data_IF_754823536778
#
_entry.id   IF_754823536778
#
_cell.length_a   1.000
_cell.length_b   1.000
_cell.length_c   1.000
_cell.angle_alpha   90.00
_cell.angle_beta   90.00
_cell.angle_gamma   90.00
#
_symmetry.space_group_name_H-M   'P 1'
#
loop_
_entity.id
_entity.type
_entity.pdbx_description
1 polymer ?
#
# COMPACT_ATOMS: atom_id res chain seq x y z
N UNK A 1 22.22 22.12 -49.62
CA UNK A 1 21.96 20.48 -49.31
C UNK A 1 21.17 20.71 -47.68
N UNK A 2 20.48 20.66 -47.07
CA UNK A 2 20.35 20.59 -45.95
C UNK A 2 20.31 19.03 -45.47
N UNK A 3 21.02 18.40 -44.32
CA UNK A 3 20.92 17.51 -43.86
C UNK A 3 19.82 17.22 -42.94
N UNK A 4 18.97 15.85 -43.21
CA UNK A 4 18.18 15.65 -42.41
C UNK A 4 18.38 15.08 -41.26
N UNK A 5 17.62 14.89 -40.23
CA UNK A 5 18.37 14.31 -38.77
C UNK A 5 16.73 13.75 -38.54
N UNK A 6 16.79 12.12 -39.24
CA UNK A 6 15.89 11.00 -38.66
C UNK A 6 15.41 11.04 -36.92
N UNK A 7 14.89 11.54 -36.41
CA UNK A 7 14.52 10.57 -34.97
C UNK A 7 13.71 9.16 -35.17
N UNK A 8 14.06 8.17 -34.96
CA UNK A 8 13.35 7.23 -34.40
C UNK A 8 12.75 7.25 -33.29
N UNK A 9 11.70 7.19 -33.59
CA UNK A 9 10.64 7.65 -31.95
C UNK A 9 10.39 5.86 -32.11
N UNK A 10 11.11 4.94 -31.34
CA UNK A 10 10.76 3.42 -30.71
C UNK A 10 9.25 3.88 -29.77
N UNK A 11 8.57 3.37 -30.50
CA UNK A 11 6.85 3.40 -29.81
C UNK A 11 7.14 2.46 -28.33
N UNK A 12 7.08 2.57 -26.99
CA UNK A 12 7.05 1.81 -25.94
C UNK A 12 5.37 1.39 -26.14
N UNK A 13 5.03 0.26 -26.62
CA UNK A 13 3.94 -0.83 -26.33
C UNK A 13 3.78 -1.14 -25.00
N UNK A 14 3.50 -0.19 -24.10
CA UNK A 14 2.82 -0.76 -22.60
C UNK A 14 1.65 -1.61 -22.62
N UNK A 15 1.92 -2.82 -22.41
CA UNK A 15 0.99 -3.95 -22.46
C UNK A 15 0.09 -3.63 -21.04
N UNK A 16 -1.05 -2.59 -21.53
CA UNK A 16 -2.45 -2.70 -20.57
C UNK A 16 -3.16 -4.10 -20.65
N UNK A 17 -2.53 -5.00 -19.31
CA UNK A 17 -3.34 -5.59 -18.48
C UNK A 17 -4.08 -5.09 -17.92
N UNK A 18 -5.54 -5.03 -17.76
CA UNK A 18 -6.78 -4.89 -17.39
C UNK A 18 -6.99 -6.25 -16.44
N UNK A 19 -6.85 -6.41 -15.72
CA UNK A 19 -7.76 -7.53 -14.91
C UNK A 19 -8.46 -6.36 -14.45
N UNK A 20 -9.73 -6.91 -14.43
CA UNK A 20 -11.14 -6.74 -14.27
C UNK A 20 -11.58 -8.16 -13.50
N UNK A 21 -11.29 -7.85 -12.38
CA UNK A 21 -12.19 -8.46 -11.37
C UNK A 21 -13.83 -8.45 -11.29
N UNK A 22 -14.69 -9.21 -12.70
CA UNK A 22 -15.95 -8.84 -12.74
C UNK A 22 -16.70 -10.03 -11.71
N UNK A 23 -17.34 -9.35 -10.13
CA UNK A 23 -18.13 -9.99 -9.45
C UNK A 23 -18.97 -11.38 -10.28
N UNK A 24 -19.01 -11.88 -9.72
CA UNK A 24 -19.72 -13.59 -9.74
C UNK A 24 -20.42 -14.13 -8.38
N UNK A 25 -21.69 -13.90 -8.61
CA UNK A 25 -22.50 -13.56 -7.26
C UNK A 25 -22.67 -15.11 -6.41
N UNK A 26 -23.05 -14.78 -5.34
CA UNK A 26 -24.31 -15.35 -4.26
C UNK A 26 -24.19 -17.11 -4.73
N UNK A 27 -24.04 -17.93 -3.80
CA UNK A 27 -24.69 -18.97 -2.99
C UNK A 27 -24.05 -19.46 -2.18
N UNK A 28 -24.68 -19.20 -0.84
CA UNK A 28 -24.62 -20.40 0.68
C UNK A 28 -25.02 -19.40 1.74
N UNK A 29 -26.69 -18.71 1.56
CA UNK A 29 -27.38 -18.37 2.71
C UNK A 29 -28.50 -19.55 2.80
N UNK A 30 -27.87 -20.80 3.57
CA UNK A 30 -29.03 -22.03 4.13
C UNK A 30 -27.87 -23.30 4.72
N UNK A 31 -27.75 -22.81 5.47
CA UNK A 31 -27.23 -23.76 6.44
C UNK A 31 -26.01 -23.47 7.80
N UNK A 32 -27.14 -22.93 8.59
CA UNK A 32 -26.59 -22.34 9.99
C UNK A 32 -28.49 -21.92 10.50
N UNK A 33 -29.02 -23.03 10.84
CA UNK A 33 -30.81 -22.83 11.20
C UNK A 33 -30.85 -24.10 11.52
N UNK A 34 -30.45 -24.65 12.71
CA UNK A 34 -31.01 -26.29 13.61
C UNK A 34 -29.78 -26.41 14.48
N UNK A 35 -29.49 -25.47 15.31
CA UNK A 35 -29.38 -26.52 16.70
C UNK A 35 -28.60 -25.41 17.73
N UNK A 36 -29.61 -25.36 18.55
CA UNK A 36 -29.50 -24.98 20.56
C UNK A 36 -30.52 -24.11 20.76
N UNK A 37 -31.75 -24.62 21.02
CA UNK A 37 -32.77 -23.87 21.97
C UNK A 37 -33.18 -25.24 23.07
N UNK A 38 -33.21 -24.55 24.37
CA UNK A 38 -33.47 -24.96 25.45
C UNK A 38 -31.88 -24.88 25.98
N UNK A 39 -31.56 -24.56 27.10
CA UNK A 39 -32.61 -24.59 28.18
C UNK A 39 -31.85 -22.75 29.35
N UNK A 40 -32.86 -21.94 29.67
CA UNK A 40 -33.00 -21.11 30.75
C UNK A 40 -31.72 -20.57 31.25
N UNK A 41 -31.33 -19.15 31.34
CA UNK A 41 -31.73 -18.28 32.74
C UNK A 41 -31.24 -16.77 31.85
N UNK A 42 -32.54 -15.85 32.30
CA UNK A 42 -32.13 -14.70 32.34
C UNK A 42 -31.68 -14.25 33.30
N UNK A 43 -30.26 -13.96 32.81
CA UNK A 43 -29.01 -12.79 33.39
C UNK A 43 -29.01 -11.93 32.72
N UNK A 44 -29.60 -11.14 32.79
CA UNK A 44 -28.98 -9.14 32.42
C UNK A 44 -27.39 -9.00 32.19
N UNK A 45 -26.74 -9.63 31.64
CA UNK A 45 -25.83 -8.92 31.85
C UNK A 45 -25.18 -7.30 31.51
N UNK A 46 -25.49 -6.83 32.20
CA UNK A 46 -25.33 -5.17 31.85
C UNK A 46 -23.71 -5.33 31.08
N UNK A 47 -23.70 -4.82 29.94
CA UNK A 47 -22.61 -4.35 29.52
C UNK A 47 -21.62 -3.59 30.51
N UNK A 48 -20.87 -3.96 31.13
CA UNK A 48 -19.77 -3.37 32.37
C UNK A 48 -18.99 -2.79 30.96
N UNK A 49 -19.08 -1.76 30.87
CA UNK A 49 -17.71 -0.98 29.85
C UNK A 49 -16.73 -1.82 30.34
N UNK A 50 -15.57 -1.78 29.22
CA UNK A 50 -14.45 -2.74 29.59
C UNK A 50 -13.41 -1.31 30.32
N UNK A 51 -12.65 -1.64 31.84
CA UNK A 51 -11.87 -0.47 32.30
C UNK A 51 -11.07 0.65 31.58
N UNK A 52 -11.48 1.96 31.90
CA UNK A 52 -10.94 2.64 31.20
C UNK A 52 -9.85 3.02 31.46
N UNK A 53 -8.68 2.07 30.74
CA UNK A 53 -7.11 2.40 30.13
C UNK A 53 -6.95 3.46 29.45
N UNK A 54 -7.04 4.32 29.82
CA UNK A 54 -6.17 5.85 29.07
C UNK A 54 -5.02 5.69 28.49
N UNK A 55 -4.71 5.01 27.37
CA UNK A 55 -4.17 4.82 26.85
C UNK A 55 -3.64 6.32 25.71
N UNK A 56 -2.34 6.66 25.68
CA UNK A 56 -2.16 7.41 24.74
C UNK A 56 -2.14 6.59 23.81
N UNK A 57 -2.11 7.37 22.51
CA UNK A 57 -2.00 6.91 21.20
C UNK A 57 -0.35 7.37 20.78
N UNK A 58 0.24 6.58 20.28
CA UNK A 58 1.39 6.42 19.62
C UNK A 58 1.40 7.18 18.30
N UNK A 59 2.18 8.82 18.33
CA UNK A 59 2.30 9.27 16.89
C UNK A 59 3.26 8.43 15.39
N UNK A 60 2.76 8.42 14.39
CA UNK A 60 2.98 7.29 13.59
C UNK A 60 4.11 8.31 12.75
N UNK A 61 5.26 7.28 12.76
CA UNK A 61 6.62 7.61 12.29
C UNK A 61 7.08 7.60 10.56
N UNK A 62 7.12 8.60 10.18
CA UNK A 62 7.42 8.90 8.22
C UNK A 62 8.69 9.51 8.34
N UNK A 63 9.14 9.45 7.25
CA UNK A 63 10.23 10.49 6.61
C UNK A 63 9.73 10.76 4.58
N UNK A 64 10.28 11.87 4.66
CA UNK A 64 9.71 12.31 3.52
C UNK A 64 9.91 11.36 2.04
N UNK A 65 11.08 10.82 2.53
CA UNK A 65 10.94 9.81 1.16
C UNK A 65 10.53 7.72 1.62
N UNK A 66 9.44 8.09 2.96
CA UNK A 66 8.69 7.22 2.82
C UNK A 66 7.84 6.46 1.70
N UNK A 67 7.97 5.39 1.29
CA UNK A 67 7.34 5.31 -0.42
C UNK A 67 5.40 4.81 0.15
N UNK A 68 4.88 4.93 -0.96
CA UNK A 68 3.75 4.07 -0.42
C UNK A 68 4.02 2.72 -0.96
N UNK A 69 3.41 1.86 -0.96
CA UNK A 69 3.69 0.45 -0.90
C UNK A 69 2.53 0.08 -2.31
N UNK A 70 1.80 -1.17 -2.46
CA UNK A 70 1.38 -1.93 -2.95
C UNK A 70 -0.05 -1.15 -3.19
N UNK A 71 -0.68 -0.67 -2.08
CA UNK A 71 -1.95 -0.46 -1.83
C UNK A 71 -1.67 1.48 -1.88
N UNK A 72 -3.53 2.01 -2.54
CA UNK A 72 -3.45 3.71 -2.69
C UNK A 72 -3.59 3.41 -1.15
N UNK A 73 -3.44 5.03 -0.47
CA UNK A 73 -3.95 5.31 0.80
C UNK A 73 -5.54 5.57 1.00
N UNK A 74 -6.08 4.93 2.13
CA UNK A 74 -7.55 5.20 2.47
C UNK A 74 -7.91 6.20 2.69
N UNK A 75 -9.27 6.98 2.15
CA UNK A 75 -9.79 8.03 2.40
C UNK A 75 -11.04 7.35 3.37
N UNK A 76 -10.79 8.09 4.88
CA UNK A 76 -11.65 7.44 5.73
C UNK A 76 -12.54 8.67 6.06
N UNK A 77 -12.47 10.06 6.30
CA UNK A 77 -13.55 10.76 6.36
C UNK A 77 -12.84 11.98 5.74
N UNK A 78 -13.57 12.90 4.89
CA UNK A 78 -13.19 14.35 4.43
C UNK A 78 -14.64 14.90 5.04
N UNK A 79 -14.29 16.17 5.08
CA UNK A 79 -15.04 17.59 5.43
C UNK A 79 -14.89 18.75 4.72
N UNK A 80 -15.36 20.09 4.83
CA UNK A 80 -14.65 21.22 4.76
C UNK A 80 -13.55 21.56 5.64
N UNK A 81 -13.07 20.91 6.45
CA UNK A 81 -12.18 21.40 7.70
C UNK A 81 -10.73 20.23 7.94
N UNK A 82 -11.40 18.94 7.77
CA UNK A 82 -10.21 18.12 7.77
C UNK A 82 -10.60 17.15 6.52
N UNK A 83 -8.81 15.98 7.01
CA UNK A 83 -9.17 14.84 6.30
C UNK A 83 -8.55 13.80 6.64
N UNK A 84 -9.00 12.94 7.34
CA UNK A 84 -8.67 11.08 8.05
C UNK A 84 -8.18 10.73 6.74
N UNK A 85 -6.75 9.84 6.57
CA UNK A 85 -6.69 8.65 5.70
C UNK A 85 -5.88 7.94 6.48
N UNK A 86 -5.56 6.72 6.43
CA UNK A 86 -4.80 5.68 6.68
C UNK A 86 -3.90 5.00 5.42
N UNK A 87 -3.00 4.44 6.03
CA UNK A 87 -1.94 3.52 5.02
C UNK A 87 -1.53 2.60 6.04
N UNK A 88 -0.19 1.75 5.99
CA UNK A 88 0.85 1.18 6.14
C UNK A 88 1.48 1.82 7.30
N UNK A 89 2.14 3.26 7.20
CA UNK A 89 2.77 4.31 7.76
C UNK A 89 1.90 4.89 8.43
N UNK A 90 0.81 4.44 8.60
CA UNK A 90 -0.39 5.04 10.04
C UNK A 90 -1.72 5.81 9.79
N UNK A 91 -2.51 6.47 10.49
CA UNK A 91 -3.87 6.84 10.32
C UNK A 91 -2.83 8.41 10.84
N UNK A 92 -3.49 9.44 9.78
CA UNK A 92 -3.44 10.67 9.81
C UNK A 92 -4.45 11.51 10.17
N UNK A 93 -4.95 12.57 10.75
CA UNK A 93 -6.05 13.46 10.46
C UNK A 93 -5.41 15.11 10.53
N UNK A 94 -5.52 15.36 8.79
CA UNK A 94 -5.18 16.84 8.75
C UNK A 94 -5.92 17.51 8.42
N UNK A 95 -5.44 18.95 9.12
CA UNK A 95 -6.44 20.57 9.15
C UNK A 95 -6.19 20.79 7.38
N UNK A 96 -7.57 20.80 6.67
CA UNK A 96 -7.50 22.00 5.76
C UNK A 96 -7.27 23.07 5.97
N UNK A 97 -7.70 23.69 7.15
CA UNK A 97 -7.37 25.36 7.05
C UNK A 97 -6.43 25.86 7.61
N UNK A 98 -5.50 24.93 8.21
CA UNK A 98 -4.06 25.56 8.71
C UNK A 98 -3.29 25.05 7.88
N UNK A 99 -3.25 23.89 6.94
CA UNK A 99 -2.51 23.21 6.16
C UNK A 99 -1.71 22.22 6.57
N UNK A 100 -2.01 21.63 8.15
CA UNK A 100 -1.15 20.79 8.57
C UNK A 100 -1.56 19.47 9.46
N UNK A 101 -0.39 18.47 9.33
CA UNK A 101 -1.23 17.25 9.98
C UNK A 101 -1.52 17.82 12.08
N UNK A 102 -2.48 17.82 12.08
CA UNK A 102 -3.16 17.71 13.41
C UNK A 102 -3.00 16.85 14.42
N UNK A 103 -3.09 15.70 13.60
CA UNK A 103 -2.60 14.90 14.57
C UNK A 103 -2.02 13.48 13.53
N UNK A 104 -1.85 12.28 14.83
CA UNK A 104 -1.41 10.79 13.91
C UNK A 104 -1.58 9.82 15.01
N UNK A 105 -1.49 8.58 14.09
CA UNK A 105 -1.52 7.37 14.95
C UNK A 105 -0.60 6.23 14.21
N UNK A 106 0.31 5.91 15.42
CA UNK A 106 1.04 4.22 14.67
C UNK A 106 0.19 3.30 14.75
N UNK A 107 -0.69 2.97 13.46
CA UNK A 107 -1.00 1.58 13.37
C UNK A 107 -0.93 0.48 13.89
N UNK A 108 0.45 0.08 13.45
CA UNK A 108 1.49 -0.67 13.72
C UNK A 108 1.45 -0.71 15.31
N UNK A 109 1.52 -0.11 16.00
CA UNK A 109 2.07 0.05 17.39
C UNK A 109 0.22 -0.58 18.08
N UNK A 110 -0.85 -0.62 17.17
CA UNK A 110 -1.84 -1.19 17.72
C UNK A 110 -2.27 -2.33 17.54
N UNK A 111 -1.31 -3.29 16.56
CA UNK A 111 -1.27 -4.49 15.82
C UNK A 111 -2.42 -4.37 14.86
N UNK A 112 -2.54 -3.77 13.97
CA UNK A 112 -3.07 -3.30 12.92
C UNK A 112 -2.23 -4.49 11.08
N UNK A 113 -3.22 -5.23 10.94
CA UNK A 113 -2.68 -6.12 10.00
C UNK A 113 -2.69 -6.03 8.09
N UNK A 114 -2.07 -4.85 8.40
CA UNK A 114 -2.06 -4.74 6.31
C UNK A 114 -1.69 -5.70 5.29
N UNK A 115 -1.46 -6.96 5.94
CA UNK A 115 -1.48 -8.06 5.25
C UNK A 115 -2.56 -8.74 4.59
N UNK A 116 -3.48 -8.19 5.43
CA UNK A 116 -5.44 -8.73 5.10
C UNK A 116 -6.30 -7.60 5.37
N UNK A 117 -7.11 -7.31 3.98
CA UNK A 117 -7.86 -6.30 4.05
C UNK A 117 -9.23 -6.29 4.67
N UNK A 118 -9.56 -8.01 5.33
CA UNK A 118 -10.62 -8.16 5.75
C UNK A 118 -10.59 -7.53 7.20
N UNK A 119 -9.49 -7.88 7.45
CA UNK A 119 -8.99 -7.59 9.46
C UNK A 119 -8.83 -5.93 9.58
N UNK A 120 -8.86 -4.99 8.43
CA UNK A 120 -8.68 -4.11 8.51
C UNK A 120 -9.58 -2.92 8.71
N UNK A 121 -10.35 -2.41 9.62
CA UNK A 121 -11.73 -1.22 9.17
C UNK A 121 -11.07 -0.21 9.99
N UNK A 122 -11.42 0.78 9.92
CA UNK A 122 -11.38 2.16 10.51
C UNK A 122 -12.96 3.03 10.08
N UNK A 123 -13.52 3.32 10.74
CA UNK A 123 -14.61 3.75 10.57
C UNK A 123 -14.31 5.58 11.45
N UNK A 124 -15.44 6.63 11.12
CA UNK A 124 -15.20 7.75 11.69
C UNK A 124 -16.58 8.56 12.00
N UNK A 125 -16.95 8.98 13.39
CA UNK A 125 -18.06 9.66 12.95
C UNK A 125 -18.56 10.63 12.52
N UNK A 126 -19.87 10.96 12.07
CA UNK A 126 -19.57 11.92 10.99
C UNK A 126 -19.63 13.77 11.39
N UNK A 127 -19.01 13.53 13.15
CA UNK A 127 -18.16 15.04 12.99
C UNK A 127 -16.61 15.28 13.42
N UNK A 128 -15.93 13.79 12.98
CA UNK A 128 -14.84 13.34 12.99
C UNK A 128 -14.43 13.48 14.69
N UNK A 129 -15.37 13.65 15.10
CA UNK A 129 -14.20 13.93 16.98
C UNK A 129 -14.44 12.32 16.69
N UNK A 130 -14.53 11.25 16.48
CA UNK A 130 -14.80 10.21 17.25
C UNK A 130 -14.02 8.71 16.22
N UNK A 131 -12.94 8.68 16.12
CA UNK A 131 -12.43 7.35 14.95
C UNK A 131 -12.35 5.71 15.74
N UNK A 132 -12.78 4.68 15.12
CA UNK A 132 -12.74 3.27 15.74
C UNK A 132 -11.82 2.55 14.78
N UNK A 133 -10.76 1.87 15.31
CA UNK A 133 -9.84 1.42 15.01
C UNK A 133 -9.84 0.18 15.58
N UNK A 134 -10.25 -1.29 14.27
CA UNK A 134 -10.11 -2.55 14.73
C UNK A 134 -8.73 -2.83 14.40
N UNK A 135 -8.19 -3.59 14.95
CA UNK A 135 -7.12 -4.54 14.56
C UNK A 135 -7.23 -5.92 15.08
N UNK A 136 -5.89 -6.65 14.50
CA UNK A 136 -5.78 -8.49 14.90
C UNK A 136 -5.40 -8.51 16.40
N UNK A 137 -4.87 -7.57 16.90
CA UNK A 137 -4.80 -7.41 18.56
C UNK A 137 -5.33 -7.81 19.40
N UNK A 138 -6.72 -7.45 19.06
CA UNK A 138 -8.26 -7.00 19.85
C UNK A 138 -9.36 -7.57 19.46
N UNK A 139 -10.11 -8.02 19.94
CA UNK A 139 -11.21 -8.78 19.65
C UNK A 139 -12.84 -7.26 19.59
N UNK A 140 -11.66 -6.12 20.46
CA UNK A 140 -12.84 -5.04 20.83
C UNK A 140 -11.94 -3.60 19.64
N UNK A 141 -12.46 -3.34 19.20
CA UNK A 141 -12.46 -2.19 18.37
C UNK A 141 -11.54 -0.66 19.71
N UNK A 142 -10.57 0.08 18.98
CA UNK A 142 -9.94 1.17 20.02
C UNK A 142 -10.82 2.36 19.91
N UNK A 143 -11.44 3.02 20.37
CA UNK A 143 -12.17 4.43 20.14
C UNK A 143 -10.67 5.35 20.49
N UNK A 144 -10.36 6.57 20.03
CA UNK A 144 -10.01 7.30 19.48
C UNK A 144 -11.06 8.55 19.64
N UNK A 145 -10.72 9.78 20.76
CA UNK A 145 -11.48 10.65 20.41
C UNK A 145 -10.40 11.75 20.36
N UNK A 146 -10.75 12.42 19.21
CA UNK A 146 -10.12 13.30 18.60
C UNK A 146 -9.46 14.93 19.54
N UNK A 147 -10.43 15.24 19.87
CA UNK A 147 -10.59 16.71 20.98
C UNK A 147 -9.73 16.21 21.85
N UNK A 148 -9.96 15.14 22.89
CA UNK A 148 -9.09 14.82 24.01
C UNK A 148 -7.74 13.87 23.85
N UNK A 149 -7.94 13.69 22.61
CA UNK A 149 -6.30 12.74 22.14
C UNK A 149 -6.25 11.36 23.06
N UNK A 150 -7.70 10.79 23.58
CA UNK A 150 -7.70 9.90 24.56
C UNK A 150 -7.61 8.73 23.81
N UNK A 151 -6.99 7.23 23.90
CA UNK A 151 -7.41 6.00 22.87
C UNK A 151 -8.10 5.18 24.30
N UNK A 152 -9.23 4.89 23.99
CA UNK A 152 -9.15 3.42 24.87
C UNK A 152 -10.34 2.56 24.00
N UNK A 153 -9.99 1.03 24.78
CA UNK A 153 -10.95 0.19 24.04
C UNK A 153 -12.38 0.28 24.38
N UNK A 154 -13.15 0.44 23.21
CA UNK A 154 -15.07 0.40 23.91
C UNK A 154 -15.71 -1.04 22.88
N UNK A 155 -16.31 -1.07 23.16
CA UNK A 155 -17.78 -2.52 22.96
C UNK A 155 -18.00 -2.42 21.92
N UNK A 156 -18.96 -3.21 20.87
CA UNK A 156 -19.77 -3.09 19.84
C UNK A 156 -20.03 -1.59 19.09
N UNK A 157 -19.94 -1.04 18.27
CA UNK A 157 -20.01 0.17 17.53
C UNK A 157 -21.26 -0.07 16.76
N UNK A 158 -21.66 -1.15 16.43
CA UNK A 158 -23.03 -1.31 15.74
C UNK A 158 -24.27 -0.70 15.84
N UNK A 159 -24.52 0.34 16.87
CA UNK A 159 -25.73 1.42 17.17
C UNK A 159 -25.08 2.47 17.04
N UNK A 160 -23.75 2.71 16.49
CA UNK A 160 -22.85 4.45 16.76
C UNK A 160 -23.13 4.51 15.48
N UNK A 161 -23.21 6.03 14.97
CA UNK A 161 -23.56 7.32 13.51
C UNK A 161 -22.40 6.82 12.89
N UNK A 162 -21.89 6.14 11.56
CA UNK A 162 -20.82 6.35 11.56
C UNK A 162 -20.74 6.88 10.20
N UNK A 163 -19.81 7.82 9.64
CA UNK A 163 -19.56 8.46 8.40
C UNK A 163 -19.61 7.65 6.95
N UNK A 164 -20.44 7.35 5.88
CA UNK A 164 -20.95 6.57 4.92
C UNK A 164 -20.71 6.95 3.44
N UNK A 165 -20.72 8.57 3.99
CA UNK A 165 -21.05 9.24 2.71
C UNK A 165 -19.56 9.52 1.43
N UNK A 166 -19.57 8.33 1.51
CA UNK A 166 -18.71 7.65 -0.23
C UNK A 166 -19.04 7.67 -1.43
N UNK A 167 -18.68 8.21 -2.53
CA UNK A 167 -18.67 7.18 -3.72
C UNK A 167 -17.52 6.70 -4.34
N UNK A 168 -17.13 5.49 -5.02
CA UNK A 168 -16.52 5.20 -5.81
C UNK A 168 -15.77 5.85 -6.32
N UNK A 169 -14.34 6.19 -6.75
CA UNK A 169 -13.27 7.32 -7.26
C UNK A 169 -13.70 7.16 -8.90
N UNK A 170 -13.58 5.82 -9.21
CA UNK A 170 -14.41 5.22 -10.57
C UNK A 170 -15.20 5.73 -11.31
N UNK A 171 -16.52 5.87 -10.55
CA UNK A 171 -17.62 6.23 -11.16
C UNK A 171 -17.83 7.94 -10.76
N UNK A 172 -16.63 8.30 -10.49
CA UNK A 172 -17.19 10.11 -10.67
C UNK A 172 -16.41 10.27 -12.59
N UNK A 173 -17.24 10.59 -13.42
CA UNK A 173 -17.24 11.45 -14.83
C UNK A 173 -16.00 11.84 -15.00
N UNK A 174 -14.73 11.62 -15.80
CA UNK A 174 -13.62 12.01 -16.25
C UNK A 174 -13.36 13.56 -16.48
N UNK A 175 -14.35 14.02 -16.89
CA UNK A 175 -14.15 15.65 -16.93
C UNK A 175 -14.36 16.21 -15.61
N UNK A 176 -15.04 15.45 -14.76
CA UNK A 176 -15.11 16.09 -13.19
C UNK A 176 -13.63 15.68 -12.10
N UNK A 177 -13.07 14.42 -12.99
CA UNK A 177 -11.80 14.38 -12.03
C UNK A 177 -10.64 15.16 -12.45
N UNK A 178 -10.00 15.98 -12.05
CA UNK A 178 -8.44 16.81 -12.48
C UNK A 178 -7.11 16.26 -12.23
N UNK A 179 -7.22 15.08 -11.88
CA UNK A 179 -6.17 14.14 -12.11
C UNK A 179 -6.43 12.58 -12.41
N UNK A 180 -5.76 11.46 -12.83
CA UNK A 180 -6.04 10.17 -13.36
C UNK A 180 -6.93 9.52 -12.59
N UNK A 181 -7.44 8.70 -12.51
CA UNK A 181 -8.38 7.85 -11.57
C UNK A 181 -7.08 6.45 -10.85
N UNK A 182 -6.29 5.89 -11.89
CA UNK A 182 -5.58 5.28 -11.21
C UNK A 182 -4.25 5.85 -9.73
N UNK A 183 -4.48 6.84 -9.67
CA UNK A 183 -3.49 7.57 -8.84
C UNK A 183 -4.18 8.09 -7.49
N UNK A 184 -6.20 8.01 -7.60
CA UNK A 184 -6.14 8.38 -6.99
C UNK A 184 -7.22 7.30 -5.89
N UNK A 185 -6.98 7.48 -4.42
CA UNK A 185 -8.16 6.13 -3.40
C UNK A 185 -9.11 6.05 -4.48
N UNK A 186 -9.71 4.95 -3.36
CA UNK A 186 -10.49 3.72 -4.33
C UNK A 186 -12.01 4.97 -3.92
N UNK A 187 -12.27 5.01 -2.77
CA UNK A 187 -13.44 6.30 -2.49
C UNK A 187 -12.91 7.66 -2.60
N UNK A 188 -13.76 8.20 -2.72
CA UNK A 188 -14.00 9.69 -2.75
C UNK A 188 -15.48 10.32 -2.28
N UNK A 189 -15.26 11.82 -1.86
CA UNK A 189 -16.54 12.35 -1.00
C UNK A 189 -17.18 13.21 -1.97
N UNK A 190 -18.52 13.05 -2.01
CA UNK A 190 -19.33 13.91 -2.82
C UNK A 190 -19.77 15.01 -1.90
N UNK A 191 -19.60 16.46 -2.26
CA UNK A 191 -20.51 17.20 -0.90
C UNK A 191 -21.73 17.87 -1.57
N UNK A 192 -22.33 18.42 -0.79
CA UNK A 192 -23.51 19.67 -1.16
C UNK A 192 -23.46 20.25 -2.23
N UNK A 193 -22.64 21.00 -2.55
CA UNK A 193 -21.84 22.10 -3.58
C UNK A 193 -22.26 20.90 -4.67
N UNK A 194 -22.22 19.88 -4.73
CA UNK A 194 -21.40 18.79 -5.99
C UNK A 194 -20.17 18.78 -6.22
N UNK A 195 -19.16 18.89 -5.48
CA UNK A 195 -17.68 19.11 -6.08
C UNK A 195 -17.54 17.77 -4.95
N UNK A 196 -16.13 16.88 -5.39
CA UNK A 196 -15.75 16.07 -4.80
C UNK A 196 -14.27 16.25 -4.43
N UNK A 197 -14.43 15.00 -3.72
CA UNK A 197 -13.10 15.47 -2.47
C UNK A 197 -11.96 14.24 -2.87
N UNK A 198 -11.10 14.66 -3.53
CA UNK A 198 -10.33 13.51 -3.83
C UNK A 198 -9.20 13.15 -3.21
N UNK A 199 -8.47 11.80 -2.76
CA UNK A 199 -7.18 11.77 -2.25
C UNK A 199 -6.58 10.56 -3.49
N UNK A 200 -5.00 11.83 -3.89
CA UNK A 200 -4.16 11.45 -4.54
C UNK A 200 -2.88 11.57 -4.18
N UNK A 201 -2.64 10.70 -5.49
CA UNK A 201 -1.12 10.13 -5.04
C UNK A 201 -0.15 10.20 -5.93
N UNK A 202 0.39 11.55 -6.50
CA UNK A 202 1.42 12.22 -7.19
C UNK A 202 3.03 10.95 -7.77
N UNK A 203 3.18 10.63 -6.85
CA UNK A 203 4.54 9.91 -7.09
C UNK A 203 4.52 8.34 -6.04
N UNK A 204 5.36 7.82 -6.01
CA UNK A 204 5.61 6.85 -5.21
C UNK A 204 6.15 6.64 -3.48
N UNK A 205 5.93 8.35 -3.05
CA UNK A 205 6.35 8.66 -1.63
C UNK A 205 5.43 9.79 -1.10
N UNK A 206 5.43 9.00 0.11
CA UNK A 206 4.33 10.12 1.12
C UNK A 206 4.13 11.18 0.65
N UNK A 207 4.80 12.17 0.42
CA UNK A 207 5.10 13.48 -0.37
C UNK A 207 4.45 14.06 -1.69
N UNK A 208 4.03 13.36 -2.68
CA UNK A 208 3.41 12.59 -3.64
C UNK A 208 1.93 12.35 -2.65
N UNK A 209 0.96 12.39 -1.88
CA UNK A 209 -0.03 12.30 -1.23
C UNK A 209 -0.95 14.21 -1.13
N UNK A 210 -1.68 13.65 -1.83
CA UNK A 210 -2.58 15.19 -1.92
C UNK A 210 -3.86 15.03 -1.33
N UNK A 211 -4.44 16.17 -0.81
CA UNK A 211 -6.33 16.11 -1.16
C UNK A 211 -6.92 17.21 -2.43
N UNK A 212 -7.66 16.86 -3.27
CA UNK A 212 -8.19 17.71 -3.92
C UNK A 212 -9.69 18.24 -4.33
N UNK A 213 -10.09 19.33 -4.11
CA UNK A 213 -11.20 19.73 -3.93
C UNK A 213 -11.46 21.01 -4.68
N UNK A 214 -12.10 21.63 -5.10
CA UNK A 214 -12.69 22.53 -6.31
C UNK A 214 -11.23 23.09 -6.66
N UNK A 215 -10.67 22.68 -7.64
CA UNK A 215 -9.49 22.97 -7.69
C UNK A 215 -7.90 23.35 -6.83
N UNK A 216 -8.58 23.38 -5.71
CA UNK A 216 -7.42 23.49 -4.44
C UNK A 216 -7.08 21.90 -3.97
N UNK A 217 -5.39 22.63 -4.08
CA UNK A 217 -4.92 21.11 -3.68
C UNK A 217 -4.46 21.44 -2.08
N UNK A 218 -4.16 20.09 -1.33
CA UNK A 218 -3.23 20.27 -0.19
C UNK A 218 -2.61 19.04 0.18
N UNK A 219 -1.42 19.61 -0.73
CA UNK A 219 -0.14 18.41 0.05
C UNK A 219 -0.16 18.35 1.87
N UNK A 220 -0.62 16.65 1.74
CA UNK A 220 -0.50 16.61 2.87
C UNK A 220 1.01 16.13 3.87
N UNK A 221 1.55 15.71 3.15
CA UNK A 221 3.34 15.59 3.83
C UNK A 221 4.47 16.89 3.03
N UNK A 222 5.19 17.28 4.56
CA UNK A 222 6.07 17.93 3.57
C UNK A 222 7.12 17.58 4.79
N UNK A 223 8.61 17.78 4.21
CA UNK A 223 9.26 18.16 5.25
C UNK A 223 9.84 19.02 6.34
N UNK A 224 8.57 19.84 6.71
CA UNK A 224 8.46 20.32 8.06
C UNK A 224 7.85 19.51 9.06
N UNK A 225 7.24 18.69 8.63
CA UNK A 225 6.11 17.92 9.69
C UNK A 225 6.87 16.34 9.69
N UNK A 226 8.11 15.64 9.07
CA UNK A 226 8.22 14.77 9.24
C UNK A 226 9.02 14.05 10.33
N UNK A 227 8.55 12.95 10.95
CA UNK A 227 8.60 12.56 12.07
C UNK A 227 10.20 11.76 12.23
N UNK A 228 10.90 11.76 11.17
CA UNK A 228 12.33 10.61 10.97
C UNK A 228 12.63 11.20 9.72
N UNK A 229 14.14 11.06 10.02
CA UNK A 229 15.39 11.26 9.23
C UNK A 229 15.05 10.41 7.49
N UNK A 230 15.40 11.19 6.18
CA UNK A 230 15.82 10.18 5.33
C UNK A 230 15.94 8.89 5.41
N UNK A 231 15.23 7.89 5.00
CA UNK A 231 15.48 6.69 5.45
C UNK A 231 16.76 6.18 4.15
N UNK A 232 17.70 5.45 4.83
CA UNK A 232 18.13 4.42 3.81
C UNK A 232 17.97 3.18 3.50
N UNK A 233 16.37 2.98 3.81
CA UNK A 233 15.63 1.48 3.61
C UNK A 233 14.47 2.03 4.06
N UNK A 234 13.07 1.25 3.43
CA UNK A 234 11.78 1.43 3.78
C UNK A 234 11.61 0.33 5.31
N UNK A 235 11.03 0.36 6.07
CA UNK A 235 10.52 -0.83 7.49
C UNK A 235 9.80 -1.98 6.64
N UNK A 236 9.85 -2.89 7.24
CA UNK A 236 10.04 -4.36 6.70
C UNK A 236 8.24 -4.55 6.37
N UNK A 237 7.43 -3.73 6.97
CA UNK A 237 6.28 -4.05 6.73
C UNK A 237 5.47 -3.23 5.27
N UNK A 238 5.94 -2.28 4.81
CA UNK A 238 6.40 -1.96 3.21
C UNK A 238 7.20 -3.21 2.26
N UNK A 239 8.05 -4.42 2.25
CA UNK A 239 8.20 -4.87 1.56
C UNK A 239 7.29 -6.33 1.90
N UNK A 240 6.98 -6.24 3.03
CA UNK A 240 6.07 -7.56 3.57
C UNK A 240 4.80 -7.60 2.62
N UNK A 241 4.24 -6.70 2.58
CA UNK A 241 3.44 -6.58 1.23
C UNK A 241 3.37 -6.72 -0.12
N UNK A 242 4.84 -6.40 -0.50
CA UNK A 242 5.13 -7.11 -1.61
C UNK A 242 5.93 -8.69 -2.18
N UNK A 243 6.13 -8.65 -0.67
CA UNK A 243 6.25 -10.19 -0.58
C UNK A 243 4.78 -11.02 -0.36
N UNK A 244 3.94 -10.50 -0.07
CA UNK A 244 2.48 -11.33 0.13
C UNK A 244 2.09 -11.06 -0.99
N UNK A 245 1.89 -10.38 -2.24
CA UNK A 245 1.58 -10.01 -3.31
C UNK A 245 2.28 -10.95 -4.56
N UNK A 246 3.33 -10.86 -4.21
CA UNK A 246 4.44 -11.71 -4.77
C UNK A 246 4.29 -13.23 -4.75
N UNK A 247 3.83 -13.95 -3.68
CA UNK A 247 3.87 -15.06 -3.50
C UNK A 247 2.69 -15.96 -4.25
N UNK A 248 1.69 -14.85 -4.32
CA UNK A 248 0.44 -15.51 -5.56
C UNK A 248 0.48 -15.76 -7.22
N UNK A 249 1.73 -15.55 -7.28
CA UNK A 249 1.84 -15.98 -8.80
C UNK A 249 3.24 -15.53 -9.31
N UNK A 250 3.59 -16.16 -10.31
CA UNK A 250 5.03 -15.77 -11.32
C UNK A 250 5.61 -14.88 -11.44
N UNK A 251 4.03 -14.05 -12.19
CA UNK A 251 4.05 -12.61 -12.72
C UNK A 251 3.76 -11.16 -11.60
N UNK A 252 3.35 -12.09 -10.28
CA UNK A 252 3.44 -10.93 -9.55
C UNK A 252 4.35 -10.30 -9.01
N UNK A 253 5.04 -11.88 -8.63
CA UNK A 253 6.26 -11.71 -7.98
C UNK A 253 7.58 -10.84 -8.73
N UNK A 254 7.85 -11.42 -10.15
CA UNK A 254 8.64 -10.59 -10.83
C UNK A 254 8.14 -9.28 -11.04
N UNK A 255 6.91 -8.87 -11.08
CA UNK A 255 6.17 -6.94 -10.97
C UNK A 255 6.78 -6.48 -9.87
N UNK A 256 6.81 -7.33 -8.59
CA UNK A 256 7.10 -6.42 -7.50
C UNK A 256 8.57 -6.72 -7.19
N UNK A 257 9.23 -7.68 -8.02
CA UNK A 257 11.28 -7.46 -8.18
C UNK A 257 11.25 -6.39 -9.11
N UNK A 258 10.80 -5.93 -10.46
CA UNK A 258 11.15 -5.17 -10.82
C UNK A 258 10.89 -3.80 -9.82
N UNK A 259 9.26 -3.49 -9.20
CA UNK A 259 9.12 -2.58 -8.96
C UNK A 259 10.12 -1.76 -7.50
N UNK A 260 10.56 -3.14 -6.93
CA UNK A 260 11.97 -2.74 -6.01
C UNK A 260 13.43 -2.13 -6.57
N UNK A 261 13.56 -3.15 -8.27
CA UNK A 261 14.39 -2.08 -8.88
C UNK A 261 14.22 -1.17 -9.41
N UNK A 262 13.29 -0.55 -9.54
CA UNK A 262 12.40 0.80 -9.97
C UNK A 262 12.91 2.26 -8.51
N UNK A 263 12.74 1.53 -8.02
CA UNK A 263 12.75 2.19 -6.37
C UNK A 263 13.41 2.79 -5.66
N UNK A 264 14.92 1.85 -6.19
CA UNK A 264 16.18 1.44 -5.71
C UNK A 264 16.22 0.88 -4.61
N UNK A 265 15.65 0.02 -4.36
CA UNK A 265 15.08 -0.37 -2.52
C UNK A 265 16.09 -2.20 -3.27
N UNK A 266 17.03 -2.00 -2.95
CA UNK A 266 18.29 -3.35 -2.59
C UNK A 266 17.46 -3.94 -1.60
N UNK A 267 16.97 -3.53 -0.12
CA UNK A 267 16.43 -4.43 0.67
C UNK A 267 15.33 -5.00 0.57
N UNK A 268 14.72 -4.25 -0.57
CA UNK A 268 13.29 -5.21 -1.35
C UNK A 268 13.17 -6.37 -2.09
N UNK A 269 14.69 -6.22 -2.63
CA UNK A 269 15.45 -7.34 -3.63
C UNK A 269 15.46 -8.64 -2.63
N UNK A 270 15.98 -8.30 -1.68
CA UNK A 270 16.66 -9.33 -0.42
C UNK A 270 14.90 -9.81 0.38
N UNK A 271 13.73 -9.15 0.55
CA UNK A 271 12.73 -9.78 1.00
C UNK A 271 12.53 -10.62 -0.02
N UNK A 272 12.20 -9.91 -1.41
CA UNK A 272 11.67 -11.09 -2.63
C UNK A 272 12.46 -12.04 -2.55
N UNK A 273 14.07 -12.99 -2.49
CA UNK A 273 14.90 -13.44 -2.57
C UNK A 273 15.40 -14.30 -1.19
N UNK A 274 15.29 -15.68 -1.79
CA UNK A 274 15.86 -16.66 -0.99
C UNK A 274 17.70 -16.82 -1.19
N UNK A 275 18.80 -16.95 -0.28
CA UNK A 275 19.66 -16.91 -0.62
C UNK A 275 20.82 -15.66 -1.03
N UNK A 276 20.39 -14.38 -0.40
CA UNK A 276 20.85 -13.49 -0.56
C UNK A 276 21.10 -12.60 0.84
N UNK A 277 21.79 -12.16 1.40
CA UNK A 277 21.82 -11.08 2.23
C UNK A 277 22.09 -9.59 2.26
N UNK A 278 21.42 -8.81 3.07
CA UNK A 278 21.66 -7.22 3.09
C UNK A 278 22.96 -6.79 3.10
N UNK A 279 23.09 -5.96 2.58
CA UNK A 279 24.47 -5.23 2.61
C UNK A 279 24.01 -3.38 2.35
N UNK A 280 24.49 -2.77 3.08
CA UNK A 280 24.00 -1.06 3.32
C UNK A 280 24.61 -0.29 2.15
N UNK A 281 25.62 -0.93 2.12
CA UNK A 281 27.02 -0.30 0.62
C UNK A 281 26.10 -0.47 -0.48
N UNK A 282 25.13 -1.48 -0.76
CA UNK A 282 24.17 -1.71 -1.82
C UNK A 282 23.29 -1.15 -1.96
N UNK A 283 22.67 -1.00 -0.95
CA UNK A 283 21.25 -0.36 -0.61
C UNK A 283 21.64 1.49 -0.52
N UNK A 284 22.50 1.77 -0.42
CA UNK A 284 22.94 2.93 -0.90
C UNK A 284 23.59 3.39 -2.19
N UNK A 285 24.45 2.37 -2.60
CA UNK A 285 24.90 2.64 -4.31
C UNK A 285 23.32 2.68 -5.55
N UNK A 286 21.98 1.76 -5.03
CA UNK A 286 20.86 2.11 -5.23
C UNK A 286 20.21 3.21 -4.94
N UNK A 287 20.07 3.84 -3.85
CA UNK A 287 19.57 4.69 -3.94
C UNK A 287 20.03 6.27 -4.59
N UNK A 288 21.24 5.86 -4.76
CA UNK A 288 21.82 7.26 -5.64
C UNK A 288 21.90 6.57 -6.96
N UNK A 289 21.03 5.84 -7.60
CA UNK A 289 20.77 5.54 -9.13
C UNK A 289 19.78 5.96 -9.49
N UNK A 290 19.19 6.55 -10.72
CA UNK A 290 17.88 6.24 -11.40
C UNK A 290 17.72 4.93 -11.69
N UNK A 291 16.75 4.29 -11.71
CA UNK A 291 16.92 2.59 -12.54
C UNK A 291 15.66 2.53 -12.59
N UNK A 292 15.58 1.79 -13.71
CA UNK A 292 14.01 1.26 -14.33
C UNK A 292 14.38 0.50 -15.15
N UNK A 293 13.47 -1.04 -14.37
CA UNK A 293 13.24 -2.21 -14.77
C UNK A 293 11.75 -2.55 -15.36
N UNK A 294 12.37 -3.58 -16.22
CA UNK A 294 11.38 -4.08 -17.49
C UNK A 294 11.47 -5.35 -17.63
N UNK A 295 10.46 -6.52 -17.42
CA UNK A 295 10.53 -8.08 -18.12
C UNK A 295 9.64 -8.71 -18.70
N UNK A 296 10.49 -9.68 -19.43
CA UNK A 296 9.78 -10.45 -20.71
C UNK A 296 10.18 -11.86 -20.02
N UNK A 297 8.96 -12.76 -20.18
CA UNK A 297 8.53 -14.03 -19.72
C UNK A 297 9.35 -14.92 -20.76
N UNK A 298 10.41 -15.84 -20.13
CA UNK A 298 11.20 -16.70 -20.87
C UNK A 298 10.58 -17.92 -20.71
N UNK A 299 9.96 -18.68 -19.77
CA UNK A 299 9.80 -20.08 -19.21
C UNK A 299 8.89 -20.07 -17.86
N UNK A 300 7.29 -20.43 -18.30
CA UNK A 300 6.82 -20.94 -16.58
C UNK A 300 6.28 -22.22 -16.47
N UNK A 301 6.65 -22.58 -15.74
CA UNK A 301 5.82 -24.07 -15.37
C UNK A 301 5.04 -23.95 -13.66
N UNK A 302 4.95 -25.37 -13.55
CA UNK A 302 3.69 -24.87 -12.23
C UNK A 302 4.68 -24.71 -10.96
N UNK A 303 5.94 -24.54 -10.53
CA UNK A 303 6.57 -24.51 -10.24
C UNK A 303 7.69 -23.69 -9.85
N UNK A 304 8.03 -23.43 -11.19
CA UNK A 304 9.75 -22.83 -11.60
C UNK A 304 8.98 -21.43 -12.67
N UNK A 305 10.36 -20.44 -12.88
CA UNK A 305 9.50 -19.52 -13.90
C UNK A 305 11.10 -18.86 -13.64
N UNK A 306 11.32 -18.15 -15.33
CA UNK A 306 12.43 -17.75 -15.56
C UNK A 306 12.17 -16.49 -16.47
N UNK A 307 12.42 -15.34 -15.82
CA UNK A 307 11.89 -14.01 -16.74
C UNK A 307 13.85 -13.48 -16.91
N UNK A 308 13.51 -12.94 -18.45
CA UNK A 308 14.94 -11.64 -18.83
C UNK A 308 14.27 -11.15 -18.23
N UNK A 309 15.14 -9.88 -17.28
CA UNK A 309 14.90 -8.18 -16.77
C UNK A 309 15.76 -7.59 -17.55
N UNK A 310 15.49 -6.36 -18.20
CA UNK A 310 16.34 -5.34 -19.10
C UNK A 310 16.06 -3.92 -17.67
N UNK A 311 17.28 -3.71 -17.55
CA UNK A 311 17.47 -3.10 -16.05
C UNK A 311 18.09 -1.76 -16.80
N UNK A 312 17.87 -0.80 -17.03
CA UNK A 312 18.45 0.77 -17.35
C UNK A 312 18.85 1.32 -15.99
N UNK A 313 20.25 1.50 -15.86
CA UNK A 313 21.10 2.22 -15.03
C UNK A 313 21.55 3.34 -15.73
N UNK A 314 21.04 4.87 -14.21
CA UNK A 314 21.84 5.67 -14.81
C UNK A 314 23.46 6.05 -14.80
N UNK A 315 23.56 5.15 -14.12
CA UNK A 315 25.34 5.18 -13.77
C UNK A 315 25.70 3.45 -13.51
N UNK A 316 27.07 3.08 -13.29
CA UNK A 316 27.37 1.83 -12.53
C UNK A 316 27.60 1.65 -11.30
N UNK A 317 26.51 0.59 -10.76
CA UNK A 317 26.73 -0.06 -9.42
C UNK A 317 27.77 -1.20 -9.36
N UNK A 318 29.00 -1.08 -8.78
CA UNK A 318 30.22 -1.90 -8.90
C UNK A 318 29.41 -3.56 -7.71
N UNK A 319 28.64 -3.16 -6.51
CA UNK A 319 28.67 -4.14 -6.11
C UNK A 319 27.35 -4.89 -6.20
N UNK A 320 26.75 -4.13 -7.24
CA UNK A 320 25.49 -5.04 -8.41
C UNK A 320 26.10 -5.61 -9.48
N UNK A 321 27.12 -5.33 -9.87
CA UNK A 321 27.48 -5.55 -10.73
C UNK A 321 26.76 -4.86 -12.26
N UNK A 322 25.73 -3.67 -12.17
CA UNK A 322 24.88 -2.74 -13.24
C UNK A 322 26.45 -1.94 -13.84
N UNK A 323 25.92 -1.99 -15.06
CA UNK A 323 26.79 -0.66 -15.79
C UNK A 323 25.65 0.06 -16.31
N UNK A 324 26.29 1.32 -16.17
CA UNK A 324 25.75 2.35 -16.85
C UNK A 324 25.27 2.18 -17.84
N UNK A 325 23.42 2.93 -18.54
CA UNK A 325 22.76 2.03 -19.63
C UNK A 325 22.12 1.13 -19.15
N UNK A 326 21.88 0.03 -20.41
CA UNK A 326 20.91 -1.33 -20.68
C UNK A 326 22.09 -2.43 -19.86
N UNK A 327 21.32 -3.08 -18.82
CA UNK A 327 22.02 -4.36 -18.44
C UNK A 327 20.41 -5.79 -18.25
N UNK A 328 21.30 -6.50 -18.84
CA UNK A 328 20.22 -7.65 -19.57
C UNK A 328 20.46 -8.87 -18.48
N UNK A 329 19.23 -9.23 -16.85
CA UNK A 329 19.69 -10.24 -16.27
C UNK A 329 18.55 -10.89 -16.15
N UNK A 330 18.87 -12.46 -16.24
CA UNK A 330 17.82 -13.22 -15.74
C UNK A 330 17.36 -13.91 -14.29
N UNK A 331 16.21 -13.66 -13.88
CA UNK A 331 15.65 -14.01 -12.39
C UNK A 331 15.26 -15.23 -12.48
N UNK A 332 15.57 -15.81 -11.91
CA UNK A 332 15.01 -17.75 -11.80
C UNK A 332 13.59 -17.63 -10.12
N UNK A 333 12.70 -17.81 -10.66
CA UNK A 333 11.76 -17.73 -9.49
C UNK A 333 10.81 -19.74 -9.38
N UNK A 334 11.02 -19.66 -7.72
CA UNK A 334 10.35 -21.42 -7.20
C UNK A 334 9.46 -20.68 -6.30
N UNK A 335 9.06 -22.11 -6.13
CA UNK A 335 7.38 -22.01 -5.38
C UNK A 335 8.58 -23.18 -3.90
N UNK A 336 7.93 -22.41 -2.87
CA UNK A 336 8.32 -22.78 -1.84
C UNK A 336 7.20 -24.42 -1.28
N UNK A 337 7.38 -24.80 -0.34
CA UNK A 337 6.88 -26.34 0.66
C UNK A 337 5.14 -25.30 0.61
N UNK A 338 5.09 -24.32 0.79
CA UNK A 338 3.54 -23.51 0.90
C UNK A 338 3.15 -23.27 -0.26
N UNK A 339 3.54 -23.45 -1.50
CA UNK A 339 3.45 -23.00 -2.83
C UNK A 339 3.13 -21.68 -2.96
N UNK A 340 4.11 -21.05 -2.22
CA UNK A 340 4.56 -19.77 -2.43
C UNK A 340 5.44 -19.09 -3.22
N UNK A 341 5.55 -18.49 -4.36
CA UNK A 341 6.81 -18.07 -4.71
C UNK A 341 7.25 -16.94 -5.05
N UNK A 342 8.85 -17.36 -4.58
CA UNK A 342 10.10 -16.22 -4.15
C UNK A 342 11.39 -16.38 -5.46
N UNK A 343 12.17 -15.86 -5.09
CA UNK A 343 12.92 -15.35 -6.17
C UNK A 343 14.57 -16.47 -5.14
N UNK A 344 14.83 -17.06 -6.53
CA UNK A 344 16.54 -17.92 -6.16
C UNK A 344 17.31 -16.96 -6.20
N UNK A 345 18.56 -16.68 -5.19
CA UNK A 345 19.71 -16.41 -5.26
C UNK A 345 18.99 -14.50 -5.86
N UNK A 346 19.83 -13.48 -6.71
CA UNK A 346 20.51 -12.17 -6.51
C UNK A 346 19.28 -11.91 -8.22
N UNK A 347 19.96 -12.10 -9.10
CA UNK A 347 20.31 -12.67 -10.91
C UNK A 347 21.34 -12.82 -11.71
N UNK A 348 20.94 -13.59 -12.37
CA UNK A 348 22.04 -14.48 -13.30
C UNK A 348 22.22 -13.88 -14.63
N UNK A 349 23.38 -14.50 -15.25
CA UNK A 349 23.93 -13.36 -16.31
C UNK A 349 23.23 -14.17 -18.07
N UNK A 350 22.99 -15.56 -17.46
CA UNK A 350 22.34 -16.78 -17.94
C UNK A 350 20.88 -17.49 -18.24
N UNK A 351 20.36 -17.76 -18.73
CA UNK A 351 19.24 -18.88 -18.52
C UNK A 351 19.29 -19.85 -17.92
N UNK A 352 18.26 -20.39 -17.23
CA UNK A 352 19.12 -21.67 -15.94
C UNK A 352 19.47 -23.00 -17.36
N UNK A 353 19.67 -23.63 -17.09
CA UNK A 353 20.39 -25.03 -17.39
C UNK A 353 19.08 -26.06 -17.46
N UNK A 354 19.05 -27.20 -18.22
CA UNK A 354 17.78 -28.19 -18.18
C UNK A 354 17.65 -28.19 -16.53
N UNK A 355 18.95 -28.97 -16.20
CA UNK A 355 19.21 -29.68 -15.03
C UNK A 355 18.52 -28.51 -13.93
N UNK A 356 17.97 -27.43 -14.23
CA UNK A 356 17.46 -26.42 -13.15
C UNK A 356 16.13 -26.45 -13.37
N UNK A 357 15.61 -26.68 -14.62
CA UNK A 357 14.37 -26.95 -14.61
C UNK A 357 13.34 -28.56 -14.44
N UNK A 358 14.58 -29.54 -13.97
CA UNK A 358 14.26 -31.12 -13.82
C UNK A 358 13.68 -30.54 -12.80
#
# INVERSE_FOLDING_TARGET
>A
MPRFVTFTIIPLAFSTIVVGCSNSGKLKQEQIAAAINSTGKTEVHTSESPPSFNMQATPAKWSVNTKIATDMPVLDFADDNIIIMHDYFGLFIYNLTTGEIEDSIDLQALGYDFSNDSSCRISVSPNADTIWIWSTSSELPYEYDRISRNLNLTNDISEKDIFEDFVLTKDIPPEQLSVKPYRCSKKSVLFADGSYGILNVRNEKITGISYIRDDKEWVLFSDKNCTMPELSRQDDFFYEQFVNEGAESASSLIFSYCTMINYGEYAGICALSEGIEYSEELQKEWNALQLTASSEEIKTTNDKACFKVYIISSDSSPNSGLLQGINEKYIYLKKDLTNSWYVEGFWNDTVPNEEWWS
#
